data_IF_911241706521
#
_entry.id   IF_911241706521
#
_cell.length_a   1.000
_cell.length_b   1.000
_cell.length_c   1.000
_cell.angle_alpha   90.00
_cell.angle_beta   90.00
_cell.angle_gamma   90.00
#
_symmetry.space_group_name_H-M   'P 1'
#
loop_
_entity.id
_entity.type
_entity.pdbx_description
1 polymer ?
#
# COMPACT_ATOMS: atom_id res chain seq x y z
N UNK A 1 3.15 11.47 0.50
CA UNK A 1 2.57 13.39 0.71
C UNK A 1 3.55 14.05 1.45
N UNK A 2 3.67 15.49 1.70
CA UNK A 2 4.12 16.32 2.61
C UNK A 2 2.86 17.35 3.20
N UNK A 3 2.08 17.31 4.39
CA UNK A 3 1.40 18.56 4.40
C UNK A 3 1.78 18.74 6.01
N UNK A 4 1.72 20.64 6.22
CA UNK A 4 2.02 21.68 7.07
C UNK A 4 0.61 22.17 7.38
N UNK A 5 0.55 21.88 8.37
CA UNK A 5 -1.10 22.21 8.54
C UNK A 5 -0.36 23.37 10.57
N UNK A 6 0.58 24.01 10.64
CA UNK A 6 1.73 24.78 10.89
C UNK A 6 1.79 24.14 12.17
N UNK A 7 0.90 23.81 12.93
CA UNK A 7 1.71 22.80 14.33
C UNK A 7 1.95 21.25 14.24
N UNK A 8 0.75 21.15 13.30
CA UNK A 8 1.03 19.38 12.90
C UNK A 8 1.37 19.04 11.57
N UNK A 9 2.64 18.18 11.40
CA UNK A 9 3.34 17.73 9.99
C UNK A 9 2.63 16.52 9.88
N UNK A 10 2.26 16.02 8.83
CA UNK A 10 2.32 15.05 8.21
C UNK A 10 2.93 14.52 6.75
N UNK A 11 4.03 13.62 7.34
CA UNK A 11 4.91 12.65 6.54
C UNK A 11 4.42 11.30 5.96
N UNK A 12 3.51 11.56 4.56
CA UNK A 12 3.11 10.27 4.35
C UNK A 12 3.75 9.29 3.10
N UNK A 13 3.93 8.02 2.94
CA UNK A 13 4.71 7.33 2.28
C UNK A 13 3.70 5.83 1.72
N UNK A 14 2.21 6.26 2.25
CA UNK A 14 1.46 5.40 2.06
C UNK A 14 1.47 5.17 0.67
N UNK A 15 1.68 3.29 0.42
CA UNK A 15 1.26 2.56 -0.62
C UNK A 15 -0.22 2.47 -1.07
N UNK A 16 -0.75 2.49 0.01
CA UNK A 16 -2.17 1.76 -1.23
C UNK A 16 -3.11 2.54 -1.04
N UNK A 17 -3.61 2.67 -1.95
CA UNK A 17 -4.70 3.53 -2.64
C UNK A 17 -5.99 3.07 -2.11
N UNK A 18 -6.78 3.71 -1.54
CA UNK A 18 -8.05 3.66 0.07
C UNK A 18 -9.13 3.98 -1.25
N UNK A 19 -9.68 4.89 -2.17
CA UNK A 19 -10.11 4.98 -3.35
C UNK A 19 -9.54 6.43 -3.87
N UNK A 20 -9.95 6.16 -5.58
CA UNK A 20 -9.97 7.19 -6.33
C UNK A 20 -11.35 7.50 -6.98
N UNK A 21 -11.73 8.56 -7.22
CA UNK A 21 -12.84 9.18 -7.73
C UNK A 21 -12.78 9.96 -9.08
N UNK A 22 -12.77 9.56 -10.36
CA UNK A 22 -13.42 10.26 -11.83
C UNK A 22 -14.19 9.82 -12.43
N UNK A 23 -14.92 11.23 -11.93
CA UNK A 23 -16.21 11.26 -12.99
C UNK A 23 -17.19 10.49 -12.12
N UNK A 24 -18.08 9.11 -12.96
CA UNK A 24 -18.64 7.91 -11.87
C UNK A 24 -17.90 7.25 -11.63
N UNK A 25 -16.63 6.51 -11.81
CA UNK A 25 -16.20 5.74 -11.48
C UNK A 25 -15.11 6.07 -10.53
N UNK A 26 -14.98 5.04 -9.72
CA UNK A 26 -14.42 4.50 -8.19
C UNK A 26 -14.25 3.25 -8.18
N UNK A 27 -12.36 3.48 -8.04
CA UNK A 27 -11.69 2.36 -8.00
C UNK A 27 -10.94 2.91 -6.58
N UNK A 28 -10.80 1.36 -5.95
CA UNK A 28 -9.84 1.13 -5.16
C UNK A 28 -9.14 -0.22 -5.17
N UNK A 29 -8.06 -0.47 -4.36
CA UNK A 29 -6.95 -1.19 -4.97
C UNK A 29 -5.93 -1.67 -3.54
N UNK A 30 -7.11 -2.51 -2.92
CA UNK A 30 -6.27 -3.39 -1.74
C UNK A 30 -5.05 -3.73 -1.81
N UNK A 31 -3.97 -4.15 -1.09
CA UNK A 31 -3.13 -4.53 -1.37
C UNK A 31 -2.44 -5.89 0.23
N UNK A 32 -2.55 -6.94 0.13
CA UNK A 32 -1.77 -7.98 1.14
C UNK A 32 -0.90 -8.55 0.62
N UNK A 33 0.02 -9.61 1.18
CA UNK A 33 0.95 -10.05 0.85
C UNK A 33 2.01 -9.05 -0.31
N UNK A 34 3.62 -9.43 0.61
CA UNK A 34 4.78 -8.90 0.11
C UNK A 34 5.65 -9.62 0.35
N UNK A 35 6.72 -9.73 -0.52
CA UNK A 35 7.89 -10.07 -1.00
C UNK A 35 9.62 -9.39 -1.11
N UNK A 36 10.47 -9.49 -0.56
CA UNK A 36 11.30 -9.01 -0.80
C UNK A 36 12.20 -9.03 -2.04
N UNK A 37 12.77 -7.71 -2.87
CA UNK A 37 12.96 -8.31 -4.49
C UNK A 37 14.56 -9.32 -4.36
N UNK A 38 14.18 -10.32 -5.50
CA UNK A 38 15.51 -10.96 -5.41
C UNK A 38 16.88 -10.02 -5.70
N UNK A 39 18.20 -10.50 -5.32
CA UNK A 39 19.43 -10.01 -5.39
C UNK A 39 19.70 -10.23 -6.79
N UNK A 40 19.11 -11.05 -7.79
CA UNK A 40 19.63 -11.26 -9.21
C UNK A 40 18.28 -11.47 -9.96
N UNK A 41 17.99 -11.25 -10.93
CA UNK A 41 16.91 -11.94 -12.04
C UNK A 41 15.73 -12.90 -11.79
N UNK A 42 16.99 -13.86 -11.90
CA UNK A 42 16.25 -15.14 -11.57
C UNK A 42 15.59 -15.73 -10.25
N UNK A 43 16.19 -15.46 -9.58
CA UNK A 43 15.69 -15.24 -7.63
C UNK A 43 14.79 -14.49 -7.67
N UNK A 44 14.41 -12.97 -8.29
CA UNK A 44 13.20 -12.23 -8.39
C UNK A 44 12.19 -12.28 -8.77
N UNK A 45 12.39 -13.48 -9.76
CA UNK A 45 11.11 -13.55 -10.74
C UNK A 45 10.64 -15.06 -9.58
N UNK A 46 11.36 -15.76 -9.20
CA UNK A 46 11.29 -16.65 -8.20
C UNK A 46 10.32 -16.07 -6.93
N UNK A 47 10.96 -15.20 -6.86
CA UNK A 47 9.70 -14.24 -4.94
C UNK A 47 8.26 -13.83 -5.34
N UNK A 48 8.52 -13.51 -7.23
CA UNK A 48 7.36 -12.91 -7.50
C UNK A 48 6.04 -14.12 -7.48
N UNK A 49 7.05 -15.05 -8.37
CA UNK A 49 5.95 -15.91 -8.59
C UNK A 49 5.61 -17.14 -7.43
N UNK A 50 6.43 -16.95 -6.29
CA UNK A 50 5.94 -17.43 -5.10
C UNK A 50 5.24 -16.29 -4.04
N UNK A 51 5.08 -15.40 -4.27
CA UNK A 51 3.78 -14.55 -4.21
C UNK A 51 2.90 -14.66 -4.12
N UNK A 52 2.96 -15.04 -5.17
CA UNK A 52 1.64 -15.27 -6.68
C UNK A 52 0.78 -16.34 -6.15
N UNK A 53 1.16 -17.16 -6.34
CA UNK A 53 1.09 -18.57 -5.87
C UNK A 53 0.35 -18.61 -3.94
N UNK A 54 1.24 -17.90 -3.30
CA UNK A 54 1.09 -18.10 -1.76
C UNK A 54 -0.51 -18.13 -1.68
N UNK A 55 -1.10 -19.16 -1.06
CA UNK A 55 -2.41 -19.83 -0.57
C UNK A 55 -2.65 -18.07 0.40
N UNK A 56 -1.79 -18.07 1.44
CA UNK A 56 -2.29 -17.47 2.50
C UNK A 56 -2.40 -16.09 2.11
N UNK A 57 -1.06 -15.57 1.45
CA UNK A 57 -1.47 -13.93 0.80
C UNK A 57 -2.43 -13.53 -0.16
N UNK A 58 -3.28 -14.31 -1.16
CA UNK A 58 -4.47 -14.83 -2.21
C UNK A 58 -5.12 -15.03 -1.14
N UNK A 59 -5.58 -15.98 -0.09
CA UNK A 59 -6.63 -15.95 0.71
C UNK A 59 -7.01 -14.43 1.12
N UNK A 60 -5.79 -13.77 1.93
CA UNK A 60 -5.52 -12.33 2.62
C UNK A 60 -6.82 -11.30 2.00
N UNK A 61 -5.71 -11.47 0.62
CA UNK A 61 -6.07 -10.75 -0.55
C UNK A 61 -7.82 -10.54 -0.84
N UNK A 62 -7.73 -11.84 -1.10
CA UNK A 62 -9.30 -11.89 -1.20
C UNK A 62 -10.01 -11.70 -0.52
N UNK A 63 -10.43 -11.80 0.97
CA UNK A 63 -11.11 -11.51 1.70
C UNK A 63 -11.30 -9.83 1.90
N UNK A 64 -9.79 -8.89 1.92
CA UNK A 64 -9.85 -7.86 1.94
C UNK A 64 -10.98 -6.80 0.59
N UNK A 65 -10.40 -7.89 -0.53
CA UNK A 65 -11.43 -7.30 -2.06
C UNK A 65 -12.53 -7.53 -1.74
N UNK A 66 -12.76 -8.51 -1.35
CA UNK A 66 -14.68 -9.12 -1.08
C UNK A 66 -15.13 -7.93 -0.24
N UNK A 67 -14.52 -7.98 1.15
CA UNK A 67 -15.04 -6.47 1.71
C UNK A 67 -15.07 -4.82 1.23
N UNK A 68 -14.24 -4.36 0.05
CA UNK A 68 -13.78 -3.38 -0.52
C UNK A 68 -15.35 -3.37 -1.84
N UNK A 69 -15.68 -4.51 -1.88
CA UNK A 69 -16.78 -5.21 -3.58
C UNK A 69 -18.36 -4.90 -2.75
N UNK A 70 -18.27 -5.16 -1.37
CA UNK A 70 -19.64 -4.88 -0.26
C UNK A 70 -19.46 -3.52 0.05
N UNK A 71 -18.51 -3.48 0.56
CA UNK A 71 -18.44 -1.48 0.89
C UNK A 71 -18.60 -0.67 -0.71
N UNK A 72 -18.54 -0.96 -1.42
CA UNK A 72 -18.50 -0.37 -2.48
C UNK A 72 -20.36 -0.60 -3.45
N UNK A 73 -20.49 -1.64 -3.54
CA UNK A 73 -21.83 -2.08 -3.47
C UNK A 73 -23.48 -1.02 -2.69
N UNK A 74 -22.64 -0.50 -1.99
CA UNK A 74 -23.61 0.13 -1.18
C UNK A 74 -23.84 1.87 -1.62
N UNK A 75 -23.12 2.17 -2.40
CA UNK A 75 -22.79 3.32 -3.11
C UNK A 75 -23.03 3.55 -4.42
N UNK A 76 -23.18 2.39 -5.21
CA UNK A 76 -22.88 2.00 -6.78
C UNK A 76 -24.13 1.41 -7.44
N UNK A 77 -24.36 1.69 -8.74
CA UNK A 77 -25.26 1.24 -9.63
C UNK A 77 -25.12 -0.52 -9.69
N UNK A 78 -26.33 -0.93 -9.35
CA UNK A 78 -26.39 -2.23 -9.32
C UNK A 78 -25.93 -3.21 -10.24
N UNK A 79 -24.82 -4.14 -10.32
CA UNK A 79 -24.22 -4.44 -11.07
C UNK A 79 -22.93 -4.31 -11.49
N UNK A 80 -22.69 -2.82 -11.42
CA UNK A 80 -21.27 -2.44 -11.78
C UNK A 80 -20.40 -2.25 -10.97
N UNK A 81 -20.59 -2.90 -9.85
CA UNK A 81 -19.05 -3.41 -8.60
C UNK A 81 -18.00 -4.70 -9.69
N UNK A 82 -17.06 -4.82 -10.41
CA UNK A 82 -16.23 -5.69 -10.95
C UNK A 82 -14.86 -5.59 -10.10
N UNK A 83 -14.34 -6.76 -10.27
CA UNK A 83 -12.83 -6.89 -9.61
C UNK A 83 -12.27 -6.78 -11.20
N UNK A 84 -11.40 -6.05 -11.11
CA UNK A 84 -10.98 -5.37 -12.59
C UNK A 84 -9.51 -6.54 -13.22
N UNK A 85 -8.75 -7.02 -11.79
CA UNK A 85 -7.96 -7.59 -11.69
C UNK A 85 -7.73 -8.17 -10.33
N UNK A 86 -7.56 -9.59 -10.51
CA UNK A 86 -7.14 -10.06 -8.60
C UNK A 86 -5.89 -10.46 -8.86
N UNK A 87 -4.85 -10.41 -7.47
CA UNK A 87 -3.80 -10.76 -7.27
C UNK A 87 -2.84 -10.40 -8.65
N UNK A 88 -3.09 -9.45 -8.71
CA UNK A 88 -1.52 -8.75 -9.27
C UNK A 88 -0.16 -8.73 -8.77
N UNK A 89 0.67 -8.55 -9.25
CA UNK A 89 2.15 -8.79 -8.68
C UNK A 89 2.88 -7.36 -9.36
N UNK A 90 2.86 -6.32 -8.22
CA UNK A 90 3.67 -5.15 -8.62
C UNK A 90 5.42 -4.98 -7.86
N UNK A 91 5.85 -4.86 -8.99
CA UNK A 91 6.96 -4.15 -8.99
C UNK A 91 7.64 -2.63 -7.94
N UNK A 92 8.13 -2.44 -6.72
CA UNK A 92 8.55 -1.90 -6.08
C UNK A 92 10.24 -1.43 -6.61
N UNK A 93 10.40 -0.80 -5.87
CA UNK A 93 12.09 -0.67 -5.75
C UNK A 93 12.76 -2.03 -4.72
N UNK A 94 12.15 -1.52 -3.81
CA UNK A 94 12.39 -2.56 -2.45
C UNK A 94 11.59 -3.80 -2.20
N UNK A 95 10.67 -4.38 -2.96
CA UNK A 95 9.89 -5.43 -2.95
C UNK A 95 8.92 -5.62 -4.19
N UNK A 96 8.42 -6.93 -4.08
CA UNK A 96 6.91 -6.95 -4.77
C UNK A 96 6.10 -7.00 -3.57
N UNK A 97 4.60 -6.66 -4.33
CA UNK A 97 3.14 -6.28 -3.71
C UNK A 97 2.22 -7.07 -4.24
N UNK A 98 1.21 -7.96 -3.58
CA UNK A 98 -0.09 -8.40 -4.79
C UNK A 98 -0.63 -7.34 -4.03
N UNK A 99 -1.24 -7.08 -5.17
CA UNK A 99 -2.47 -6.02 -5.27
C UNK A 99 -3.42 -6.89 -6.12
N UNK A 100 -4.92 -6.25 -6.04
CA UNK A 100 -6.00 -6.60 -6.67
C UNK A 100 -6.87 -5.08 -6.86
N UNK A 101 -7.71 -4.78 -7.67
CA UNK A 101 -8.57 -3.98 -8.25
C UNK A 101 -9.93 -3.77 -8.21
N UNK A 102 -10.65 -3.05 -7.56
CA UNK A 102 -12.48 -3.03 -7.54
C UNK A 102 -12.10 -2.08 -8.46
N UNK A 103 -13.29 -1.87 -8.78
CA UNK A 103 -14.14 -0.35 -10.15
C UNK A 103 -15.43 -1.13 -9.53
N UNK A 104 -16.51 0.49 -9.77
CA UNK A 104 -17.69 0.52 -10.04
C UNK A 104 -17.97 1.70 -10.46
N UNK A 105 -19.41 2.11 -10.91
CA UNK A 105 -19.87 3.40 -11.01
C UNK A 105 -20.80 3.61 -9.93
N UNK A 106 -20.59 4.71 -9.43
CA UNK A 106 -20.95 5.87 -8.55
C UNK A 106 -22.98 5.49 -8.90
N UNK A 107 -23.75 5.36 -7.78
CA UNK A 107 -24.71 6.22 -8.21
C UNK A 107 -25.30 7.68 -8.18
N UNK A 108 -26.47 8.00 -9.23
CA UNK A 108 -26.03 10.02 -8.92
C UNK A 108 -26.43 10.39 -7.55
N UNK A 109 -25.74 11.53 -7.31
CA UNK A 109 -26.23 12.08 -5.94
C UNK A 109 -25.13 11.68 -4.76
N UNK A 110 -24.08 10.33 -5.08
CA UNK A 110 -23.05 10.02 -3.68
C UNK A 110 -22.21 11.06 -4.51
N UNK A 111 -22.19 11.47 -2.43
CA UNK A 111 -21.15 12.75 -2.64
C UNK A 111 -19.93 12.49 -1.69
N UNK A 112 -19.02 13.20 -1.00
CA UNK A 112 -17.80 12.73 -0.35
C UNK A 112 -18.64 11.84 0.71
N UNK A 113 -19.38 12.68 1.38
CA UNK A 113 -19.96 12.43 2.78
C UNK A 113 -20.57 10.76 2.61
N UNK A 114 -21.45 10.50 1.38
CA UNK A 114 -21.72 8.86 1.33
C UNK A 114 -20.53 7.99 1.00
N UNK A 115 -19.30 8.33 0.18
CA UNK A 115 -18.06 8.13 0.24
C UNK A 115 -17.93 7.29 1.28
N UNK A 116 -17.18 8.51 2.03
CA UNK A 116 -16.73 8.11 3.80
C UNK A 116 -17.68 7.09 4.72
N UNK A 117 -19.13 7.41 4.49
CA UNK A 117 -19.99 6.52 5.64
C UNK A 117 -19.72 5.03 4.76
N UNK A 118 -19.31 4.98 3.61
CA UNK A 118 -19.55 3.62 3.16
C UNK A 118 -18.38 3.03 3.15
N UNK A 119 -17.37 3.80 2.65
CA UNK A 119 -15.89 2.69 2.59
C UNK A 119 -15.04 2.90 4.13
N UNK A 120 -15.26 4.17 4.83
CA UNK A 120 -14.42 4.52 5.86
C UNK A 120 -15.00 3.51 7.09
N UNK A 121 -13.85 3.44 8.00
CA UNK A 121 -12.50 3.19 7.65
C UNK A 121 -12.11 1.54 6.63
N UNK A 122 -11.12 2.20 6.15
CA UNK A 122 -10.80 1.08 5.12
C UNK A 122 -10.80 -0.12 5.55
N UNK A 123 -11.73 -1.33 4.49
CA UNK A 123 -11.58 -2.85 4.91
C UNK A 123 -9.81 -3.51 5.69
N UNK A 124 -9.01 -2.93 4.57
CA UNK A 124 -7.44 -3.32 4.82
C UNK A 124 -7.24 -3.39 5.93
N UNK A 125 -7.56 -2.18 6.77
CA UNK A 125 -6.94 -2.04 8.24
C UNK A 125 -8.11 -2.14 9.24
N UNK A 126 -9.13 -2.48 8.74
CA UNK A 126 -10.05 -3.62 10.16
C UNK A 126 -10.00 -4.33 10.17
N UNK A 127 -11.14 -5.40 9.45
CA UNK A 127 -11.24 -6.47 8.93
C UNK A 127 -12.42 -6.99 9.23
N UNK A 128 -12.81 -8.32 8.87
CA UNK A 128 -14.25 -8.64 7.99
C UNK A 128 -14.73 -9.87 8.96
N UNK A 129 -15.99 -9.28 9.81
CA UNK A 129 -16.89 -8.29 9.18
C UNK A 129 -16.47 -7.00 9.84
N UNK A 130 -16.20 -6.10 9.33
CA UNK A 130 -15.97 -4.80 9.42
C UNK A 130 -16.21 -4.66 11.12
N UNK A 131 -17.60 -4.26 10.86
CA UNK A 131 -18.81 -3.76 12.54
C UNK A 131 -17.83 -4.06 13.69
N UNK A 132 -17.69 -5.81 13.36
CA UNK A 132 -17.27 -6.56 14.23
C UNK A 132 -15.94 -6.45 15.08
N UNK A 133 -15.26 -6.35 13.78
CA UNK A 133 -13.53 -6.07 14.22
C UNK A 133 -13.11 -4.14 14.51
N UNK A 134 -13.97 -3.38 14.46
CA UNK A 134 -13.83 -2.35 14.73
C UNK A 134 -14.41 -2.37 16.12
N UNK A 135 -15.41 -3.11 16.60
CA UNK A 135 -15.88 -3.28 17.89
C UNK A 135 -14.36 -3.50 18.77
N UNK A 136 -14.15 -5.01 18.51
CA UNK A 136 -12.65 -5.58 18.63
C UNK A 136 -12.05 -4.35 18.85
N UNK A 137 -11.37 -4.02 18.18
CA UNK A 137 -10.08 -3.24 18.22
C UNK A 137 -10.23 -1.92 19.03
N UNK A 138 -12.04 -1.43 19.28
CA UNK A 138 -12.23 -0.35 20.11
C UNK A 138 -11.91 -1.37 21.70
N UNK A 139 -12.44 -2.33 22.12
CA UNK A 139 -11.96 -3.29 22.91
C UNK A 139 -10.81 -3.43 23.62
N UNK A 140 -9.48 -3.82 22.35
CA UNK A 140 -8.11 -4.06 22.72
C UNK A 140 -7.22 -2.59 22.80
N UNK A 141 -7.66 -1.71 21.68
CA UNK A 141 -6.99 -0.70 21.90
C UNK A 141 -7.00 0.55 22.68
N UNK A 142 -6.15 0.39 23.72
CA UNK A 142 -5.99 1.28 25.23
C UNK A 142 -6.16 2.76 24.10
N UNK A 143 -5.11 3.64 23.43
CA UNK A 143 -5.31 4.16 22.67
C UNK A 143 -5.75 4.19 21.21
N UNK A 144 -6.66 5.89 20.78
CA UNK A 144 -7.35 6.41 19.53
C UNK A 144 -5.29 6.19 18.65
N UNK A 145 -6.34 5.68 17.18
CA UNK A 145 -5.12 5.31 16.35
C UNK A 145 -4.17 7.09 15.83
N UNK A 146 -5.32 8.09 15.53
CA UNK A 146 -5.17 8.96 15.36
C UNK A 146 -5.46 9.37 14.00
N UNK A 147 -4.08 9.47 12.93
CA UNK A 147 -4.36 10.12 12.03
C UNK A 147 -3.63 8.35 11.18
N UNK A 148 -3.17 7.33 12.06
CA UNK A 148 -2.64 5.84 11.37
C UNK A 148 -3.86 5.17 11.22
N UNK A 149 -3.74 5.13 9.91
CA UNK A 149 -5.36 3.61 9.74
C UNK A 149 -5.82 4.96 8.93
N UNK A 150 -6.43 5.96 9.29
CA UNK A 150 -7.23 7.08 8.49
C UNK A 150 -7.07 7.00 7.14
N UNK A 151 -6.99 8.43 6.45
CA UNK A 151 -6.73 8.70 4.89
C UNK A 151 -6.07 9.80 4.41
N UNK A 152 -5.53 9.91 3.86
CA UNK A 152 -5.06 11.32 3.45
C UNK A 152 -5.27 11.03 1.81
N UNK A 153 -6.09 12.43 1.15
CA UNK A 153 -5.89 12.71 -0.07
C UNK A 153 -6.00 14.49 -0.51
N UNK A 154 -7.28 13.94 -1.54
CA UNK A 154 -7.30 15.62 -2.32
C UNK A 154 -8.50 15.49 -3.18
N UNK A 155 -9.41 16.69 -3.50
CA UNK A 155 -10.36 16.44 -3.79
C UNK A 155 -10.35 17.53 -5.15
N UNK A 156 -9.98 17.75 -6.52
CA UNK A 156 -9.94 18.79 -7.05
C UNK A 156 -11.13 19.45 -7.24
N UNK A 157 -11.52 20.70 -7.74
CA UNK A 157 -12.31 21.43 -8.15
C UNK A 157 -13.58 20.76 -9.31
N UNK A 158 -12.95 19.80 -10.17
CA UNK A 158 -13.51 19.02 -10.77
C UNK A 158 -14.48 17.83 -10.36
N UNK A 159 -14.49 17.90 -8.98
CA UNK A 159 -15.26 16.36 -8.37
C UNK A 159 -14.39 15.35 -8.44
N UNK A 160 -12.93 15.14 -9.09
CA UNK A 160 -12.25 14.36 -8.73
C UNK A 160 -11.48 13.83 -7.35
N UNK A 161 -11.49 12.83 -7.23
CA UNK A 161 -10.72 12.63 -5.63
C UNK A 161 -9.64 11.59 -5.61
N UNK A 162 -8.83 11.37 -4.76
CA UNK A 162 -7.60 10.45 -5.01
C UNK A 162 -6.98 10.55 -3.08
N UNK A 163 -7.94 9.14 -2.25
CA UNK A 163 -7.29 8.93 -1.19
C UNK A 163 -6.36 7.92 -0.78
N UNK A 164 -5.73 7.49 -0.09
CA UNK A 164 -4.96 6.68 0.25
C UNK A 164 -4.73 6.43 1.83
N UNK A 165 -4.73 5.20 2.28
CA UNK A 165 -4.77 4.69 3.62
C UNK A 165 -3.69 5.06 4.23
N UNK A 166 -4.10 6.15 5.54
CA UNK A 166 -2.85 6.58 6.42
C UNK A 166 -2.17 5.79 6.75
N UNK A 167 -1.38 4.63 6.15
CA UNK A 167 -0.49 4.03 6.75
C UNK A 167 1.13 4.48 6.45
N UNK A 168 2.37 3.98 7.33
CA UNK A 168 3.72 4.44 6.88
C UNK A 168 3.63 5.36 7.08
N UNK A 169 2.92 6.78 7.74
CA UNK A 169 2.95 8.40 7.54
C UNK A 169 3.31 8.43 9.25
N UNK A 170 4.17 9.86 9.36
CA UNK A 170 4.44 10.33 10.15
C UNK A 170 3.86 11.42 10.96
N UNK A 171 3.73 11.97 11.60
CA UNK A 171 3.38 12.62 12.61
C UNK A 171 3.89 13.36 13.40
N UNK A 172 3.70 14.75 12.85
CA UNK A 172 5.16 15.36 13.77
C UNK A 172 4.04 16.58 14.89
N UNK A 173 3.79 16.47 15.79
CA UNK A 173 3.74 17.84 16.43
C UNK A 173 4.85 18.90 16.76
N UNK A 174 4.66 19.77 16.23
CA UNK A 174 5.91 20.79 16.20
C UNK A 174 6.12 21.55 17.92
N UNK A 175 4.72 21.52 18.25
CA UNK A 175 4.93 22.08 19.86
C UNK A 175 5.23 21.35 20.98
N UNK A 176 4.98 20.18 20.98
CA UNK A 176 5.13 19.08 21.52
C UNK A 176 6.77 18.38 21.43
N UNK A 177 7.19 18.38 20.11
CA UNK A 177 8.27 18.03 19.78
C UNK A 177 8.08 16.49 19.30
N UNK A 178 7.21 15.65 19.19
CA UNK A 178 7.31 14.73 19.40
C UNK A 178 6.66 13.95 17.49
N UNK A 179 7.14 13.01 17.28
CA UNK A 179 7.41 12.00 15.98
C UNK A 179 6.47 11.08 16.40
N UNK A 180 5.00 10.36 15.84
CA UNK A 180 4.20 9.89 15.69
C UNK A 180 4.42 8.39 14.38
N UNK A 181 4.94 7.69 14.78
CA UNK A 181 4.52 6.57 13.66
C UNK A 181 4.30 5.35 13.93
N UNK A 182 2.61 5.45 12.84
CA UNK A 182 2.16 4.22 13.50
C UNK A 182 2.27 3.23 12.71
N UNK A 183 2.44 1.89 13.56
CA UNK A 183 2.55 0.75 12.67
C UNK A 183 1.82 -0.60 13.35
N UNK A 184 1.64 -1.63 12.40
CA UNK A 184 1.04 -2.74 12.24
C UNK A 184 0.48 -3.43 11.86
N UNK A 185 -0.03 -4.87 12.36
CA UNK A 185 -0.36 -6.11 10.91
C UNK A 185 -1.91 -6.37 10.82
N UNK A 186 -1.94 -7.33 10.08
CA UNK A 186 -3.32 -8.04 10.45
C UNK A 186 -3.24 -9.40 10.57
N UNK A 187 -3.98 -9.39 11.77
CA UNK A 187 -4.33 -10.23 13.03
C UNK A 187 -5.10 -11.71 12.05
N UNK A 188 -4.54 -12.91 12.06
CA UNK A 188 -5.38 -14.17 11.03
C UNK A 188 -5.32 -15.37 12.15
N UNK A 189 -6.16 -16.19 12.14
CA UNK A 189 -5.83 -17.28 12.95
C UNK A 189 -4.32 -18.40 12.30
N UNK A 190 -3.32 -18.07 11.76
CA UNK A 190 -2.46 -18.54 11.88
C UNK A 190 -1.35 -17.25 12.21
N UNK A 191 -1.50 -16.24 13.07
CA UNK A 191 -0.94 -15.29 13.49
C UNK A 191 -0.15 -15.82 14.97
N UNK A 192 1.09 -14.99 15.41
CA UNK A 192 1.50 -15.34 16.45
C UNK A 192 1.97 -14.12 17.27
N UNK A 193 1.79 -14.07 17.92
CA UNK A 193 2.23 -12.60 18.78
C UNK A 193 3.75 -12.17 18.45
N UNK A 194 4.38 -12.96 18.13
CA UNK A 194 6.33 -12.97 18.27
C UNK A 194 6.47 -12.42 17.08
N UNK A 195 5.57 -13.08 15.85
CA UNK A 195 5.81 -12.83 14.38
C UNK A 195 5.29 -11.50 14.43
N UNK A 196 3.64 -11.39 14.52
CA UNK A 196 3.53 -9.69 14.02
C UNK A 196 4.30 -8.70 14.76
N UNK A 197 4.80 -8.77 15.93
CA UNK A 197 5.37 -7.40 16.88
C UNK A 197 6.73 -8.20 15.65
N UNK A 198 7.83 -8.82 15.62
CA UNK A 198 8.61 -8.46 14.71
C UNK A 198 8.33 -7.89 13.28
N UNK A 199 7.13 -8.44 12.26
CA UNK A 199 6.33 -7.89 11.16
C UNK A 199 6.68 -6.11 11.37
N UNK A 200 5.74 -5.81 12.84
CA UNK A 200 5.90 -4.33 13.04
C UNK A 200 7.15 -3.69 13.27
N UNK A 201 8.24 -4.33 13.65
CA UNK A 201 9.71 -3.80 13.84
C UNK A 201 10.07 -3.68 12.21
N UNK A 202 10.22 -4.21 11.30
CA UNK A 202 10.48 -4.40 9.90
C UNK A 202 9.73 -3.22 9.27
N UNK A 203 8.38 -3.07 10.00
CA UNK A 203 7.33 -1.79 9.16
C UNK A 203 7.65 -0.46 9.65
N UNK A 204 8.73 -0.34 10.77
CA UNK A 204 8.98 0.75 11.64
C UNK A 204 10.65 0.52 11.22
N UNK A 205 11.35 0.29 10.07
CA UNK A 205 12.54 0.28 9.59
C UNK A 205 12.74 1.27 8.26
N UNK A 206 11.75 1.90 8.40
CA UNK A 206 11.59 3.06 7.01
C UNK A 206 11.98 4.51 7.81
N UNK A 207 12.09 4.33 8.92
CA UNK A 207 12.44 5.30 9.92
C UNK A 207 13.57 5.65 9.82
N UNK A 208 14.40 4.60 9.74
CA UNK A 208 15.69 4.74 9.68
C UNK A 208 16.46 3.94 8.44
N UNK A 209 15.88 3.92 7.57
CA UNK A 209 16.19 3.42 6.22
C UNK A 209 17.22 4.46 5.52
N UNK A 210 18.52 4.36 5.93
CA UNK A 210 19.15 5.42 4.64
C UNK A 210 19.41 4.69 3.00
N UNK A 211 18.95 5.41 2.10
CA UNK A 211 19.57 5.15 1.03
C UNK A 211 21.37 4.29 0.96
N UNK A 212 21.76 3.57 0.66
CA UNK A 212 23.29 3.10 0.72
C UNK A 212 23.65 4.33 -0.04
N UNK A 213 24.84 4.85 -0.04
CA UNK A 213 25.59 5.28 -1.01
C UNK A 213 26.40 4.28 -1.71
N UNK A 214 25.99 4.28 -2.84
CA UNK A 214 27.02 3.06 -3.49
C UNK A 214 27.56 3.65 -5.21
N UNK A 215 27.93 2.61 -5.69
CA UNK A 215 28.99 3.08 -7.09
C UNK A 215 28.29 2.24 -7.91
N UNK A 216 28.32 2.10 -9.31
CA UNK A 216 27.68 0.97 -10.22
C UNK A 216 29.25 1.06 -10.61
N UNK A 217 29.41 -0.50 -10.35
CA UNK A 217 30.50 -0.62 -11.15
C UNK A 217 30.63 -1.98 -11.58
N UNK A 218 31.23 -1.83 -13.43
CA UNK A 218 31.46 -2.54 -14.64
C UNK A 218 32.35 -2.92 -14.78
N UNK A 219 32.73 -4.17 -15.49
CA UNK A 219 34.02 -4.94 -15.97
C UNK A 219 33.64 -5.50 -17.51
N UNK A 220 34.80 -5.08 -17.96
CA UNK A 220 34.58 -4.81 -19.36
C UNK A 220 36.04 -5.35 -20.34
N UNK A 221 35.89 -6.11 -21.25
CA UNK A 221 37.07 -7.13 -21.75
C UNK A 221 38.13 -6.06 -22.83
N UNK A 222 38.94 -5.55 -22.67
CA UNK A 222 39.26 -4.43 -23.44
C UNK A 222 40.52 -5.59 -24.54
N UNK A 223 40.63 -5.46 -25.64
CA UNK A 223 41.82 -5.99 -26.32
C UNK A 223 42.39 -5.03 -27.18
N UNK A 224 43.20 -4.79 -27.39
CA UNK A 224 44.07 -4.04 -28.54
C UNK A 224 43.85 -2.50 -28.26
N UNK A 225 42.91 -1.89 -27.06
CA UNK A 225 42.47 -0.44 -27.19
C UNK A 225 40.83 -0.76 -27.43
N UNK A 226 40.17 -1.81 -27.83
CA UNK A 226 38.71 -2.21 -28.28
C UNK A 226 38.00 -2.53 -27.07
N UNK A 227 37.23 -2.24 -26.62
CA UNK A 227 36.02 -2.84 -25.60
C UNK A 227 34.97 -3.34 -26.12
N UNK A 228 34.80 -4.62 -25.23
CA UNK A 228 33.88 -5.96 -26.22
C UNK A 228 32.63 -5.21 -25.31
N UNK A 229 31.31 -5.13 -26.73
CA UNK A 229 30.39 -4.79 -26.16
C UNK A 229 30.06 -3.50 -25.01
N UNK A 230 30.63 -2.68 -25.37
CA UNK A 230 30.65 -1.31 -24.91
C UNK A 230 29.44 -0.88 -24.45
N UNK A 231 28.67 -0.74 -25.51
CA UNK A 231 27.10 -0.17 -25.90
C UNK A 231 25.86 -1.21 -25.18
N UNK A 232 26.57 -2.12 -25.08
CA UNK A 232 25.22 -2.95 -23.79
C UNK A 232 25.98 -3.06 -22.38
N UNK A 233 27.35 -3.20 -22.03
CA UNK A 233 27.50 -2.94 -20.48
C UNK A 233 27.55 -1.08 -20.22
N UNK A 234 27.20 -0.17 -21.20
CA UNK A 234 26.88 1.16 -21.34
C UNK A 234 25.16 1.20 -20.55
N UNK A 235 24.09 0.48 -21.51
CA UNK A 235 22.89 0.06 -21.27
C UNK A 235 22.35 -0.34 -20.02
N UNK A 236 23.43 -1.82 -19.92
CA UNK A 236 23.20 -2.12 -18.08
C UNK A 236 23.44 -1.34 -16.78
N UNK A 237 24.42 -0.52 -17.21
CA UNK A 237 24.79 0.59 -16.04
C UNK A 237 23.70 1.52 -15.85
N UNK A 238 22.90 2.25 -17.38
CA UNK A 238 21.83 2.82 -16.94
C UNK A 238 20.64 2.63 -16.75
N UNK A 239 20.18 1.47 -16.97
CA UNK A 239 19.32 0.82 -16.40
C UNK A 239 19.01 0.43 -14.97
N UNK A 240 20.26 0.23 -14.56
CA UNK A 240 20.91 -0.04 -13.22
C UNK A 240 20.83 0.86 -11.89
N UNK A 241 21.04 2.40 -13.02
CA UNK A 241 21.16 3.59 -12.26
C UNK A 241 19.73 4.00 -11.97
#
# INVERSE_FOLDING_TARGET
AYIDLGRHVLLSAAPELFFRVQGKRCTTRPMKGTRRRGRWPAEDLRLAEELRQSVKDRAENVMVTDLLRNDLGRISQVGSVEVRQLWATERYPTLWQLTSTVESNLRAGVGLAELATALFPCGSITGAPKVRTMEIIAELEREPRGIYTGCIGYISPGGEACFNVAIRTAHLDREKGQLEFGVGGGITWGSSAAGEYAECLVKAQILHARRPEFELLETLRCDKGVFYLLDRHCQRLAAAA
#
